data_IF_017445967392
#
_entry.id   IF_017445967392
#
_cell.length_a   1.000
_cell.length_b   1.000
_cell.length_c   1.000
_cell.angle_alpha   90.00
_cell.angle_beta   90.00
_cell.angle_gamma   90.00
#
_symmetry.space_group_name_H-M   'P 1'
#
loop_
_entity.id
_entity.type
_entity.pdbx_description
1 polymer ?
#
# COMPACT_ATOMS: atom_id res chain seq x y z
N UNK A 1 -9.02 -5.09 0.47
CA UNK A 1 -8.87 -3.77 -0.08
C UNK A 1 -9.22 -4.01 -1.45
N UNK A 2 -8.89 -4.71 -2.16
CA UNK A 2 -9.80 -5.08 -3.85
C UNK A 2 -11.40 -4.72 -3.10
N UNK A 3 -11.34 -5.62 -2.23
CA UNK A 3 -13.13 -6.08 -2.48
C UNK A 3 -13.96 -5.09 -2.46
N UNK A 4 -12.87 -3.64 -1.67
CA UNK A 4 -13.64 -2.22 -1.06
C UNK A 4 -14.50 -1.81 -2.24
N UNK A 5 -14.32 -1.82 -3.19
CA UNK A 5 -14.46 -1.35 -4.67
C UNK A 5 -16.06 -2.09 -5.28
N UNK A 6 -15.87 -3.36 -4.84
CA UNK A 6 -17.50 -3.83 -5.29
C UNK A 6 -18.60 -3.22 -4.51
N UNK A 7 -18.80 -2.64 -3.41
CA UNK A 7 -19.99 -2.44 -2.47
C UNK A 7 -19.88 -0.81 -2.96
N UNK A 8 -18.80 0.11 -3.40
CA UNK A 8 -19.37 1.32 -4.38
C UNK A 8 -19.68 1.32 -5.41
N UNK A 9 -19.29 0.37 -6.25
CA UNK A 9 -19.86 0.40 -7.46
C UNK A 9 -21.32 -0.28 -7.64
N UNK A 10 -21.77 -0.92 -6.45
CA UNK A 10 -22.99 -1.70 -6.34
C UNK A 10 -23.67 -0.74 -5.84
N UNK A 11 -23.64 -0.09 -4.97
CA UNK A 11 -24.81 0.24 -4.32
C UNK A 11 -24.28 2.26 -3.72
N UNK A 12 -24.39 2.72 -4.87
CA UNK A 12 -23.81 4.23 -4.89
C UNK A 12 -24.75 5.15 -4.73
N UNK A 13 -25.13 5.09 -3.20
CA UNK A 13 -26.45 5.46 -2.60
C UNK A 13 -25.84 7.14 -2.46
N UNK A 14 -26.50 8.30 -3.08
CA UNK A 14 -25.62 9.61 -3.17
C UNK A 14 -25.58 10.23 -1.92
N UNK A 15 -26.37 9.92 -0.99
CA UNK A 15 -26.16 10.09 0.56
C UNK A 15 -24.86 10.12 1.46
N UNK A 16 -24.31 8.75 1.03
CA UNK A 16 -23.47 8.19 2.24
C UNK A 16 -21.88 7.65 1.46
N UNK A 17 -21.65 8.43 -0.17
CA UNK A 17 -20.41 7.86 -0.81
C UNK A 17 -19.29 8.31 -0.30
N UNK A 18 -19.38 9.56 0.43
CA UNK A 18 -18.64 10.47 1.09
C UNK A 18 -17.80 9.96 2.29
N UNK A 19 -18.30 9.86 3.66
CA UNK A 19 -18.20 8.74 3.95
C UNK A 19 -17.47 7.74 4.14
N UNK A 20 -18.30 6.61 3.40
CA UNK A 20 -17.59 5.05 2.82
C UNK A 20 -16.19 5.70 2.41
N UNK A 21 -16.25 6.73 1.35
CA UNK A 21 -14.32 7.09 0.79
C UNK A 21 -13.98 7.49 2.07
N UNK A 22 -14.09 8.50 3.17
CA UNK A 22 -13.79 8.62 4.12
C UNK A 22 -12.91 7.25 5.27
N UNK A 23 -13.71 6.26 5.51
CA UNK A 23 -13.95 5.13 6.13
C UNK A 23 -12.24 4.07 5.23
N UNK A 24 -13.18 4.13 4.20
CA UNK A 24 -11.64 3.42 2.95
C UNK A 24 -10.34 3.68 2.88
N UNK A 25 -10.24 4.76 2.82
CA UNK A 25 -8.92 5.81 2.73
C UNK A 25 -8.22 6.24 4.16
N UNK A 26 -9.12 5.88 4.70
CA UNK A 26 -8.74 5.90 6.25
C UNK A 26 -8.21 4.71 6.75
N UNK A 27 -8.68 3.53 6.52
CA UNK A 27 -7.99 2.26 6.59
C UNK A 27 -7.34 2.13 6.10
N UNK A 28 -6.94 2.46 5.05
CA UNK A 28 -5.81 1.93 3.84
C UNK A 28 -4.83 3.13 4.57
N UNK A 29 -4.88 4.33 4.92
CA UNK A 29 -3.70 4.99 5.38
C UNK A 29 -3.25 4.53 6.71
N UNK A 30 -3.99 4.30 7.65
CA UNK A 30 -3.46 3.08 9.14
C UNK A 30 -2.88 1.86 8.49
N UNK A 31 -2.88 1.13 7.13
CA UNK A 31 -2.28 0.13 6.84
C UNK A 31 -0.93 0.58 6.35
N UNK A 32 -1.04 2.01 5.48
CA UNK A 32 0.26 2.39 4.97
C UNK A 32 1.32 2.71 5.80
N UNK A 33 0.26 3.59 6.91
CA UNK A 33 1.60 4.33 8.22
C UNK A 33 2.19 3.31 9.18
N UNK A 34 1.30 1.77 9.43
CA UNK A 34 1.71 1.33 10.38
C UNK A 34 2.79 0.05 9.27
N UNK A 35 2.46 -0.27 8.04
CA UNK A 35 3.40 -0.50 7.45
C UNK A 35 4.67 0.41 7.14
N UNK A 36 4.78 1.55 6.87
CA UNK A 36 5.70 1.96 7.06
C UNK A 36 6.90 2.55 8.28
N UNK A 37 6.25 2.25 9.35
CA UNK A 37 6.91 2.33 10.63
C UNK A 37 7.70 1.06 10.64
N UNK A 38 6.75 -0.26 10.46
CA UNK A 38 7.79 -1.52 10.68
C UNK A 38 8.42 -2.09 9.68
N UNK A 39 8.17 -1.77 8.54
CA UNK A 39 8.70 -2.75 7.48
C UNK A 39 9.80 -2.22 7.01
N UNK A 40 10.65 -0.66 7.26
CA UNK A 40 11.52 -0.47 6.98
C UNK A 40 12.70 -0.71 7.78
N UNK A 41 12.54 -0.81 9.72
CA UNK A 41 13.05 -1.12 10.60
C UNK A 41 13.62 -2.85 10.41
N UNK A 42 12.58 -3.14 10.22
CA UNK A 42 12.98 -5.20 10.29
C UNK A 42 13.38 -5.58 9.24
N UNK A 43 13.31 -4.49 8.28
CA UNK A 43 14.05 -5.34 6.75
C UNK A 43 15.62 -4.17 6.63
N UNK A 44 15.56 -3.15 7.45
CA UNK A 44 16.92 -2.89 7.55
C UNK A 44 17.96 -3.81 8.90
N UNK A 45 16.82 -4.45 9.97
CA UNK A 45 17.71 -5.31 10.87
C UNK A 45 18.25 -6.85 10.04
N UNK A 46 17.42 -7.01 8.62
CA UNK A 46 17.19 -8.06 8.59
C UNK A 46 18.59 -8.38 7.27
N UNK A 47 18.73 -7.40 6.95
CA UNK A 47 20.13 -6.54 5.67
C UNK A 47 21.19 -6.97 6.47
N UNK A 48 21.41 -6.32 7.81
CA UNK A 48 22.72 -6.79 8.61
C UNK A 48 23.08 -8.15 8.54
N UNK A 49 22.00 -9.05 9.17
CA UNK A 49 22.01 -10.67 9.38
C UNK A 49 21.98 -10.70 7.88
N UNK A 50 21.67 -10.98 6.97
CA UNK A 50 21.37 -11.22 5.44
C UNK A 50 21.49 -10.14 4.26
N UNK A 51 22.49 -9.92 3.89
CA UNK A 51 22.98 -8.51 3.18
C UNK A 51 22.65 -8.97 1.43
N UNK A 52 22.64 -10.49 1.34
CA UNK A 52 23.03 -10.67 0.28
C UNK A 52 21.09 -11.20 -0.45
N UNK A 53 20.23 -11.24 0.89
CA UNK A 53 18.76 -11.61 0.68
C UNK A 53 18.09 -10.50 0.48
N UNK A 54 19.08 -9.26 1.08
CA UNK A 54 18.19 -7.98 1.36
C UNK A 54 18.72 -6.60 0.80
N UNK A 55 19.24 -6.29 -0.28
CA UNK A 55 19.52 -5.30 -1.15
C UNK A 55 19.17 -4.40 -0.53
N UNK A 56 19.46 -3.34 0.26
CA UNK A 56 18.95 -1.89 0.31
C UNK A 56 18.11 -1.11 -0.66
N UNK A 57 18.79 -1.18 -1.70
CA UNK A 57 17.92 -0.62 -2.73
C UNK A 57 16.39 -0.91 -3.48
N UNK A 58 16.11 -2.41 -2.82
CA UNK A 58 15.15 -2.96 -3.41
C UNK A 58 14.05 -2.50 -1.51
N UNK A 59 14.99 -2.39 -0.21
CA UNK A 59 14.02 -2.21 0.76
C UNK A 59 13.86 -0.58 0.06
N UNK A 60 14.22 0.60 -0.21
CA UNK A 60 14.26 1.71 -0.70
C UNK A 60 13.29 1.85 -1.48
N UNK A 61 13.18 0.74 -2.34
CA UNK A 61 11.65 0.74 -3.48
C UNK A 61 11.14 0.24 -3.15
N UNK A 62 10.70 -0.64 -1.97
CA UNK A 62 9.77 -1.05 -1.40
C UNK A 62 8.67 -0.26 -0.86
N UNK A 63 9.96 0.49 0.41
CA UNK A 63 9.42 1.39 1.41
C UNK A 63 8.71 2.97 0.56
N UNK A 64 9.14 2.85 -0.28
CA UNK A 64 8.57 4.27 -1.16
C UNK A 64 7.36 3.86 -1.85
N UNK A 65 6.77 2.88 -2.35
CA UNK A 65 5.67 2.15 -2.72
C UNK A 65 5.18 2.56 -1.38
N UNK A 66 4.84 2.31 0.00
CA UNK A 66 3.97 1.99 0.58
C UNK A 66 3.47 3.79 1.19
N UNK A 67 4.99 4.45 1.13
CA UNK A 67 4.71 5.82 1.16
C UNK A 67 4.13 6.27 0.31
N UNK A 68 3.77 5.76 -1.29
CA UNK A 68 3.29 6.43 -2.11
C UNK A 68 1.76 6.36 -1.95
N UNK A 69 1.53 5.12 -1.19
CA UNK A 69 0.20 5.01 -0.91
C UNK A 69 -0.59 5.53 0.15
N UNK A 70 0.70 5.82 0.79
CA UNK A 70 0.27 6.79 2.34
C UNK A 70 -0.35 7.85 1.82
N UNK A 71 0.20 8.92 0.72
CA UNK A 71 0.12 10.21 0.20
C UNK A 71 -1.30 10.10 -0.41
N UNK A 72 -1.36 8.86 -1.32
CA UNK A 72 -2.77 9.11 -2.12
C UNK A 72 -3.80 8.62 -1.63
N UNK A 73 -3.65 7.58 -0.33
CA UNK A 73 -4.80 7.17 0.83
C UNK A 73 -5.37 8.69 1.58
N UNK A 74 -3.68 9.53 2.17
CA UNK A 74 -4.20 10.69 2.71
C UNK A 74 -5.02 11.53 1.58
N UNK A 75 -4.36 12.15 0.74
CA UNK A 75 -5.24 13.04 -0.72
C UNK A 75 -6.80 12.85 -0.63
N UNK A 76 -7.10 11.25 -0.87
CA UNK A 76 -8.51 11.21 -0.85
C UNK A 76 -9.31 11.33 0.50
N UNK A 77 -8.74 11.06 1.71
CA UNK A 77 -9.26 11.42 2.36
C UNK A 77 -9.50 12.91 2.84
N UNK A 78 -8.65 13.90 2.56
CA UNK A 78 -8.66 15.42 2.94
C UNK A 78 -9.74 15.96 1.57
N UNK A 79 -9.81 15.39 0.74
CA UNK A 79 -10.70 15.81 -0.42
C UNK A 79 -9.96 16.46 -1.59
N UNK A 80 -8.62 16.60 -1.93
CA UNK A 80 -7.77 16.88 -2.81
C UNK A 80 -7.92 16.28 -4.04
N UNK A 81 -8.52 15.21 -4.07
CA UNK A 81 -8.73 14.80 -5.75
C UNK A 81 -10.21 14.56 -5.65
N UNK A 82 -10.56 14.73 -7.02
CA UNK A 82 -11.99 14.40 -7.43
C UNK A 82 -12.47 12.96 -7.98
N UNK A 83 -11.42 12.03 -8.50
CA UNK A 83 -11.04 10.84 -9.41
C UNK A 83 -11.17 9.85 -8.01
N UNK A 84 -11.76 9.84 -7.13
CA UNK A 84 -11.26 9.15 -5.67
C UNK A 84 -10.98 7.64 -6.03
N UNK A 85 -12.08 6.73 -7.18
CA UNK A 85 -11.95 5.42 -7.58
C UNK A 85 -10.45 5.56 -8.23
N UNK A 86 -10.01 5.77 -9.19
CA UNK A 86 -9.15 6.24 -9.81
C UNK A 86 -7.59 5.35 -9.38
N UNK A 87 -7.82 6.88 -8.11
CA UNK A 87 -6.54 7.27 -7.44
C UNK A 87 -6.64 5.97 -6.22
N UNK A 88 -7.30 5.54 -5.53
CA UNK A 88 -7.64 4.29 -4.66
C UNK A 88 -7.14 3.34 -5.85
N UNK A 89 -7.55 3.11 -7.36
CA UNK A 89 -7.59 2.03 -7.40
C UNK A 89 -5.62 1.72 -7.62
N UNK A 90 -5.13 3.08 -8.00
CA UNK A 90 -3.60 3.03 -8.21
C UNK A 90 -2.89 2.42 -7.16
N UNK A 91 -3.17 3.17 -5.86
CA UNK A 91 -2.95 2.96 -4.69
C UNK A 91 -2.81 1.15 -4.71
N UNK A 92 -3.82 1.01 -4.71
CA UNK A 92 -4.44 -0.71 -4.74
C UNK A 92 -3.12 -1.41 -5.66
N UNK A 93 -2.98 -1.07 -7.00
CA UNK A 93 -1.86 -1.72 -7.89
C UNK A 93 -0.48 -1.50 -7.16
N UNK A 94 -0.66 -0.48 -6.45
CA UNK A 94 0.94 -0.22 -6.21
C UNK A 94 1.72 -1.25 -4.75
N UNK A 95 0.37 -1.51 -4.60
CA UNK A 95 0.37 -2.47 -2.95
C UNK A 95 0.31 -3.91 -4.07
N UNK A 96 -0.07 -4.29 -5.03
CA UNK A 96 0.12 -4.73 -5.53
C UNK A 96 1.63 -5.73 -5.99
N UNK A 97 1.80 -4.18 -6.85
CA UNK A 97 3.24 -4.44 -7.32
C UNK A 97 4.34 -5.10 -5.74
N UNK A 98 4.29 -4.36 -4.33
CA UNK A 98 4.49 -4.56 -3.57
C UNK A 98 4.52 -5.89 -2.62
N UNK A 99 3.47 -6.46 -3.30
CA UNK A 99 3.49 -7.90 -2.34
C UNK A 99 4.50 -8.82 -3.56
N UNK A 100 4.06 -8.63 -4.82
CA UNK A 100 4.66 -9.71 -6.01
C UNK A 100 6.59 -9.57 -5.62
N UNK A 101 6.63 -8.40 -5.35
CA UNK A 101 8.48 -8.26 -4.97
C UNK A 101 8.43 -8.60 -4.01
N UNK A 102 8.04 -8.59 -2.79
CA UNK A 102 8.04 -9.60 -1.68
C UNK A 102 7.81 -11.12 -1.97
N UNK A 103 6.80 -11.59 -2.93
CA UNK A 103 6.87 -13.10 -3.14
C UNK A 103 7.97 -13.93 -4.35
N UNK A 104 8.62 -12.72 -5.00
CA UNK A 104 9.59 -12.97 -6.31
C UNK A 104 10.58 -13.48 -5.07
N UNK A 105 11.15 -12.62 -4.11
CA UNK A 105 11.78 -12.91 -3.32
C UNK A 105 12.02 -13.82 -2.22
N UNK A 106 10.85 -14.16 -1.28
CA UNK A 106 10.57 -15.08 -1.04
C UNK A 106 11.02 -16.76 -1.89
N UNK A 107 10.38 -16.89 -3.57
CA UNK A 107 10.38 -18.01 -4.33
C UNK A 107 11.45 -18.16 -5.09
N UNK A 108 11.78 -17.21 -5.38
CA UNK A 108 13.50 -17.34 -6.21
C UNK A 108 14.93 -16.84 -5.60
N UNK A 109 14.77 -16.86 -4.12
CA UNK A 109 15.88 -17.07 -3.25
C UNK A 109 16.06 -18.47 -3.00
N UNK A 110 17.28 -19.16 -3.63
CA UNK A 110 17.44 -20.36 -2.76
C UNK A 110 18.79 -19.97 -2.03
N UNK A 111 18.34 -20.82 -0.81
CA UNK A 111 19.62 -20.79 0.26
C UNK A 111 20.74 -21.53 -0.18
N UNK A 112 21.60 -21.17 -0.95
CA UNK A 112 22.91 -22.08 -1.06
C UNK A 112 23.54 -21.99 0.02
#
# INVERSE_FOLDING_TARGET
MFAALLPFALFNESGNVEISWNWTSGLLSLYALTGLIIFPLRMIALHYEYPSLFPLKLVVFQTGIIFLVLIFSVSIMLGFVDQKANVYTGSLMLLLLHSTTAFIRTVFYRVD
#
